data_IF_726771621335
#
_entry.id   IF_726771621335
#
_cell.length_a   1.000
_cell.length_b   1.000
_cell.length_c   1.000
_cell.angle_alpha   90.00
_cell.angle_beta   90.00
_cell.angle_gamma   90.00
#
_symmetry.space_group_name_H-M   'P 1'
#
loop_
_entity.id
_entity.type
_entity.pdbx_description
1 polymer ?
#
# COMPACT_ATOMS: atom_id res chain seq x y z
N UNK A 1 -26.17 11.76 36.65
CA UNK A 1 -26.48 10.86 37.16
C UNK A 1 -26.30 9.68 36.08
N UNK A 2 -25.50 8.78 36.79
CA UNK A 2 -25.23 7.10 37.44
C UNK A 2 -25.36 6.24 35.81
N UNK A 3 -23.84 6.09 35.46
CA UNK A 3 -23.65 4.50 36.12
C UNK A 3 -24.34 3.29 36.14
N UNK A 4 -23.86 2.42 34.72
CA UNK A 4 -23.93 1.33 35.03
C UNK A 4 -23.12 0.46 34.42
N UNK A 5 -22.07 -0.10 35.35
CA UNK A 5 -20.90 -1.35 34.65
C UNK A 5 -21.96 -2.65 34.75
N UNK A 6 -22.11 -3.32 33.50
CA UNK A 6 -22.41 -5.04 33.46
C UNK A 6 -21.18 -5.60 33.39
N UNK A 7 -20.59 -6.37 34.23
CA UNK A 7 -19.71 -7.57 34.37
C UNK A 7 -19.91 -8.60 33.75
N UNK A 8 -19.94 -9.47 32.96
CA UNK A 8 -20.63 -10.98 33.04
C UNK A 8 -19.89 -12.04 33.25
N UNK A 9 -20.35 -12.79 34.14
CA UNK A 9 -19.18 -14.23 35.02
C UNK A 9 -19.31 -15.03 33.74
N UNK A 10 -17.86 -15.76 33.43
CA UNK A 10 -17.95 -16.94 33.08
C UNK A 10 -18.13 -18.17 33.94
N UNK A 11 -18.37 -19.61 33.66
CA UNK A 11 -18.37 -21.01 34.57
C UNK A 11 -17.32 -21.83 33.72
N UNK A 12 -16.92 -21.87 34.25
CA UNK A 12 -15.35 -23.12 34.21
C UNK A 12 -16.07 -24.45 34.46
N UNK A 13 -15.84 -24.92 33.22
CA UNK A 13 -16.56 -26.38 32.58
C UNK A 13 -14.98 -27.58 32.71
N UNK A 14 -15.16 -28.35 33.66
CA UNK A 14 -13.93 -29.27 34.14
C UNK A 14 -13.08 -30.32 32.89
N UNK A 15 -11.87 -30.70 33.15
CA UNK A 15 -10.90 -31.44 32.54
C UNK A 15 -11.45 -32.77 32.46
N UNK A 16 -11.88 -33.75 31.82
CA UNK A 16 -11.69 -35.40 32.00
C UNK A 16 -11.10 -36.01 30.41
N UNK A 17 -9.89 -36.25 30.21
CA UNK A 17 -9.65 -37.89 29.29
C UNK A 17 -10.84 -37.87 28.38
N UNK A 18 -10.26 -38.23 26.96
CA UNK A 18 -9.59 -39.53 26.54
C UNK A 18 -9.26 -39.72 24.95
N UNK A 19 -8.51 -39.94 25.23
CA UNK A 19 -7.03 -40.44 23.69
C UNK A 19 -8.45 -41.10 22.55
N UNK A 20 -8.34 -40.77 21.17
CA UNK A 20 -7.69 -41.83 20.46
C UNK A 20 -7.30 -41.34 19.06
N UNK A 21 -6.24 -41.18 18.42
CA UNK A 21 -6.09 -41.60 16.84
C UNK A 21 -6.50 -41.10 16.13
N UNK A 22 -6.31 -39.74 15.09
CA UNK A 22 -5.75 -39.55 13.86
C UNK A 22 -4.98 -38.92 13.30
N UNK A 23 -3.76 -39.26 13.34
CA UNK A 23 -2.19 -38.71 12.36
C UNK A 23 -2.96 -37.76 11.19
N UNK A 24 -3.27 -36.61 11.00
CA UNK A 24 -3.92 -36.09 9.91
C UNK A 24 -2.65 -35.11 9.73
N UNK A 25 -1.77 -35.35 8.66
CA UNK A 25 -0.99 -34.38 8.07
C UNK A 25 -1.29 -33.11 8.21
N UNK A 26 -0.56 -32.52 8.75
CA UNK A 26 -0.30 -31.07 8.94
C UNK A 26 0.63 -30.47 8.09
N UNK A 27 0.37 -30.17 7.23
CA UNK A 27 0.79 -29.14 5.86
C UNK A 27 1.30 -28.14 6.94
N UNK A 28 2.65 -27.91 7.07
CA UNK A 28 3.17 -26.76 7.76
C UNK A 28 2.78 -25.59 6.60
N UNK A 29 1.93 -24.82 6.79
CA UNK A 29 2.24 -23.64 5.72
C UNK A 29 3.55 -22.91 6.31
N UNK A 30 4.64 -23.13 5.34
CA UNK A 30 5.90 -22.76 5.54
C UNK A 30 5.46 -20.33 6.04
N UNK A 31 4.98 -20.61 7.20
CA UNK A 31 5.37 -18.97 7.48
C UNK A 31 6.58 -18.18 6.77
N UNK A 32 6.62 -17.89 5.80
CA UNK A 32 8.00 -16.81 5.17
C UNK A 32 7.74 -15.84 6.28
N UNK A 33 9.10 -15.40 6.77
CA UNK A 33 9.20 -14.43 7.98
C UNK A 33 8.45 -13.22 7.28
N UNK A 34 7.31 -12.50 7.97
CA UNK A 34 6.72 -11.18 7.19
C UNK A 34 7.99 -10.42 7.19
N UNK A 35 8.49 -9.79 6.08
CA UNK A 35 9.57 -8.80 6.02
C UNK A 35 8.75 -7.30 6.48
N UNK A 36 9.23 -6.80 7.35
CA UNK A 36 8.36 -5.28 7.52
C UNK A 36 9.01 -4.34 6.36
N UNK A 37 9.73 -4.72 5.56
CA UNK A 37 10.56 -3.86 4.37
C UNK A 37 9.75 -4.14 3.33
N UNK A 38 9.08 -4.69 3.16
CA UNK A 38 8.32 -4.62 1.41
C UNK A 38 6.77 -5.00 1.56
N UNK A 39 6.01 -4.04 0.55
CA UNK A 39 4.30 -4.53 0.92
C UNK A 39 4.28 -5.15 -0.69
N UNK A 40 3.84 -6.09 -0.62
CA UNK A 40 3.50 -6.00 -2.32
C UNK A 40 1.64 -6.35 -2.31
N UNK A 41 1.34 -5.71 -3.73
CA UNK A 41 -0.09 -6.03 -3.69
C UNK A 41 -0.03 -6.51 -5.36
N UNK A 42 -0.79 -7.34 -5.76
CA UNK A 42 -1.13 -8.49 -6.85
C UNK A 42 -2.88 -8.16 -7.25
N UNK A 43 -3.07 -7.37 -8.06
CA UNK A 43 -4.37 -7.96 -8.42
C UNK A 43 -4.52 -7.90 -10.59
N UNK A 44 -5.94 -8.45 -10.72
CA UNK A 44 -5.93 -8.32 -12.37
C UNK A 44 -7.15 -7.28 -12.38
N UNK A 45 -7.21 -6.72 -13.54
CA UNK A 45 -8.15 -5.93 -14.15
C UNK A 45 -8.90 -6.31 -15.52
N UNK A 46 -10.09 -6.06 -15.95
CA UNK A 46 -10.02 -6.42 -17.06
C UNK A 46 -10.25 -5.13 -18.07
N UNK A 47 -9.06 -4.23 -18.04
CA UNK A 47 -8.66 -3.58 -18.44
C UNK A 47 -7.41 -3.91 -19.60
N UNK A 48 -7.24 -2.95 -20.51
CA UNK A 48 -6.05 -3.58 -21.52
C UNK A 48 -4.79 -2.61 -20.86
N UNK A 49 -3.82 -3.15 -21.15
CA UNK A 49 -2.26 -2.55 -20.58
C UNK A 49 -2.10 -1.11 -20.90
N UNK A 50 -2.04 -0.73 -22.08
CA UNK A 50 -2.10 0.68 -22.62
C UNK A 50 -3.32 1.42 -21.70
N UNK A 51 -4.15 0.99 -21.50
CA UNK A 51 -5.49 1.78 -20.09
C UNK A 51 -5.10 1.70 -18.70
N UNK A 52 -4.10 0.60 -18.48
CA UNK A 52 -3.96 0.79 -17.14
C UNK A 52 -2.82 1.38 -17.14
N UNK A 53 -1.56 1.69 -18.20
CA UNK A 53 -0.36 2.47 -18.37
C UNK A 53 -0.60 3.95 -17.70
N UNK A 54 -2.08 4.16 -18.75
CA UNK A 54 -1.98 5.33 -19.03
C UNK A 54 -2.44 6.34 -17.20
N UNK A 55 -3.47 5.11 -16.98
CA UNK A 55 -3.82 5.44 -15.54
C UNK A 55 -2.59 5.70 -14.47
N UNK A 56 -1.32 5.30 -14.57
CA UNK A 56 -0.17 5.05 -13.23
C UNK A 56 0.82 6.21 -13.91
N UNK A 57 0.65 6.54 -15.35
CA UNK A 57 2.03 6.92 -16.04
C UNK A 57 2.00 8.78 -16.03
N UNK A 58 -0.10 9.15 -16.47
CA UNK A 58 -0.14 10.27 -16.65
C UNK A 58 -0.98 10.85 -15.06
N UNK A 59 -0.43 11.93 -14.89
CA UNK A 59 -0.26 12.68 -13.68
C UNK A 59 -1.36 13.10 -13.36
N UNK A 60 -2.00 13.65 -14.02
CA UNK A 60 -3.76 13.66 -13.80
C UNK A 60 -4.64 12.86 -13.53
N UNK A 61 -4.52 11.99 -14.62
CA UNK A 61 -5.34 10.31 -13.76
C UNK A 61 -5.03 9.56 -12.87
N UNK A 62 -3.35 9.49 -12.64
CA UNK A 62 -2.85 9.13 -11.51
C UNK A 62 -3.23 9.81 -10.24
N UNK A 63 -3.77 11.18 -10.48
CA UNK A 63 -3.83 11.99 -9.07
C UNK A 63 -4.97 12.12 -8.87
N UNK A 64 -6.12 12.27 -9.87
CA UNK A 64 -7.74 11.47 -9.68
C UNK A 64 -7.99 10.05 -9.19
N UNK A 65 -7.47 9.01 -9.25
CA UNK A 65 -7.74 7.88 -8.61
C UNK A 65 -7.08 7.90 -7.37
N UNK A 66 -5.66 8.50 -7.30
CA UNK A 66 -4.96 8.00 -5.94
C UNK A 66 -5.75 9.28 -5.01
N UNK A 67 -6.30 9.99 -5.25
CA UNK A 67 -6.60 11.34 -4.56
C UNK A 67 -5.48 12.29 -4.35
N UNK A 68 -4.91 13.07 -5.65
CA UNK A 68 -4.30 14.15 -5.02
C UNK A 68 -4.20 14.96 -5.72
N UNK A 69 -3.66 16.16 -6.31
CA UNK A 69 -3.39 17.07 -7.24
C UNK A 69 -1.66 17.09 -7.10
N UNK A 70 -1.46 16.87 -8.53
CA UNK A 70 0.17 16.77 -8.94
C UNK A 70 -0.04 18.44 -9.92
N UNK A 71 1.79 19.18 -9.90
CA UNK A 71 2.11 20.02 -10.44
C UNK A 71 2.56 19.95 -11.75
N UNK A 72 3.10 18.60 -12.43
CA UNK A 72 3.38 18.68 -13.47
C UNK A 72 3.73 17.30 -13.85
N UNK A 73 4.13 16.85 -15.41
CA UNK A 73 3.72 15.95 -15.99
C UNK A 73 5.21 14.38 -14.76
N UNK A 74 4.44 13.35 -15.02
CA UNK A 74 6.07 12.37 -14.25
C UNK A 74 7.00 12.46 -15.67
N UNK A 75 7.70 12.65 -15.84
CA UNK A 75 9.10 12.29 -16.36
C UNK A 75 10.28 11.62 -15.97
N UNK A 76 11.35 10.82 -16.28
CA UNK A 76 12.25 10.48 -15.54
C UNK A 76 13.48 11.47 -15.03
N UNK A 77 13.90 11.24 -13.93
CA UNK A 77 14.31 12.01 -12.99
C UNK A 77 13.63 13.54 -12.70
N UNK A 78 12.30 13.87 -12.68
CA UNK A 78 11.72 15.11 -12.55
C UNK A 78 10.97 14.83 -11.01
N UNK A 79 11.34 15.74 -10.06
CA UNK A 79 10.52 15.96 -8.86
C UNK A 79 9.48 16.30 -9.14
N UNK A 80 8.13 15.66 -8.26
CA UNK A 80 6.53 15.87 -8.63
C UNK A 80 6.18 16.33 -7.70
N UNK A 81 5.44 17.71 -7.39
CA UNK A 81 5.23 17.71 -6.13
C UNK A 81 3.65 17.61 -6.28
N UNK A 82 2.82 17.37 -4.84
CA UNK A 82 1.16 16.75 -4.90
C UNK A 82 1.01 17.48 -3.63
N UNK A 83 -0.29 17.89 -3.86
CA UNK A 83 -1.44 17.49 -2.23
C UNK A 83 -2.42 16.90 -2.21
N UNK A 84 -2.83 16.23 -1.12
CA UNK A 84 -3.71 15.47 -1.03
C UNK A 84 -5.14 15.73 -1.06
N UNK A 85 -6.07 15.62 -1.49
CA UNK A 85 -7.46 15.81 -2.26
C UNK A 85 -8.29 14.80 -1.14
N UNK A 86 -7.82 13.76 -0.72
CA UNK A 86 -8.71 13.15 0.46
C UNK A 86 -8.88 13.93 1.51
N UNK A 87 -10.54 14.11 2.07
CA UNK A 87 -11.02 15.10 3.09
C UNK A 87 -10.04 14.55 4.65
N UNK A 88 -9.61 16.24 5.24
CA UNK A 88 -8.92 15.73 6.47
C UNK A 88 -7.06 15.28 6.10
N UNK A 89 -7.14 15.33 4.91
CA UNK A 89 -5.46 15.18 4.19
C UNK A 89 -4.82 16.27 3.43
N UNK A 90 -5.80 17.30 3.38
CA UNK A 90 -5.88 18.13 2.37
C UNK A 90 -4.80 19.38 2.79
N UNK A 91 -4.06 19.12 3.60
CA UNK A 91 -3.10 19.67 4.57
C UNK A 91 -1.89 19.19 4.09
N UNK A 92 -1.77 17.24 3.81
CA UNK A 92 -0.77 17.08 3.35
C UNK A 92 0.04 17.38 1.64
N UNK A 93 1.29 17.60 1.90
CA UNK A 93 2.21 17.76 0.71
C UNK A 93 2.90 16.40 0.26
N UNK A 94 2.60 16.27 -0.82
CA UNK A 94 3.73 14.65 -1.00
C UNK A 94 5.06 15.08 -2.30
N UNK A 95 5.90 14.94 -1.51
CA UNK A 95 7.46 14.91 -3.06
C UNK A 95 7.40 13.54 -3.58
N UNK A 96 7.12 13.55 -4.88
CA UNK A 96 7.39 12.16 -5.51
C UNK A 96 9.01 12.68 -6.83
N UNK A 97 9.59 11.50 -6.43
CA UNK A 97 11.00 11.57 -7.14
C UNK A 97 10.88 10.61 -8.42
N UNK A 98 10.57 10.97 -9.54
CA UNK A 98 10.43 9.91 -10.59
C UNK A 98 11.77 9.10 -10.96
N UNK A 99 11.70 7.71 -10.76
CA UNK A 99 13.07 7.18 -11.31
C UNK A 99 12.18 6.62 -12.77
N UNK A 100 11.73 5.80 -12.93
CA UNK A 100 11.79 4.90 -14.38
C UNK A 100 10.62 5.29 -14.80
N UNK A 101 10.32 5.55 -16.36
CA UNK A 101 9.04 5.15 -16.76
C UNK A 101 9.45 4.72 -18.38
N UNK A 102 9.07 3.31 -18.30
CA UNK A 102 9.29 2.29 -19.34
C UNK A 102 7.84 1.91 -19.73
N UNK A 103 7.76 2.01 -20.83
CA UNK A 103 6.18 2.56 -21.14
C UNK A 103 5.60 1.23 -21.73
N UNK A 104 4.33 1.26 -20.81
CA UNK A 104 3.14 -0.03 -20.45
C UNK A 104 3.96 -1.25 -20.21
N UNK A 105 4.76 -1.20 -19.29
CA UNK A 105 5.34 -2.15 -18.20
C UNK A 105 6.25 -1.78 -16.85
N UNK A 106 6.79 -1.09 -16.67
CA UNK A 106 7.13 -0.42 -15.82
C UNK A 106 7.20 0.67 -15.27
N UNK A 107 6.67 1.59 -14.07
CA UNK A 107 7.04 2.79 -13.79
C UNK A 107 7.25 2.84 -12.35
N UNK A 108 8.43 3.47 -11.65
CA UNK A 108 8.72 4.07 -10.20
C UNK A 108 8.60 5.03 -9.83
N UNK A 109 8.81 5.24 -8.91
CA UNK A 109 9.15 6.52 -8.21
C UNK A 109 9.37 6.74 -6.28
N UNK A 110 10.06 7.03 -5.75
CA UNK A 110 10.02 7.58 -4.75
C UNK A 110 9.48 8.50 -3.49
N UNK A 111 9.09 8.17 -2.61
CA UNK A 111 8.13 9.41 -1.73
C UNK A 111 9.04 9.14 -0.50
N UNK A 112 8.15 10.15 0.67
CA UNK A 112 8.16 9.27 2.09
C UNK A 112 6.89 9.24 2.74
N UNK A 113 7.17 7.45 2.91
CA UNK A 113 5.48 7.04 3.27
C UNK A 113 5.32 7.70 4.81
N UNK A 114 4.11 7.71 4.52
CA UNK A 114 3.12 8.11 6.02
C UNK A 114 3.92 9.24 6.40
N UNK A 115 3.92 10.32 5.70
CA UNK A 115 4.53 12.38 5.80
C UNK A 115 3.49 12.44 5.84
N UNK A 116 2.72 12.64 7.01
CA UNK A 116 1.63 13.58 6.96
C UNK A 116 1.24 14.28 8.43
N UNK A 117 2.46 14.27 9.82
CA UNK A 117 2.43 15.58 10.74
C UNK A 117 3.18 16.96 9.85
N UNK A 118 2.20 17.80 9.73
CA UNK A 118 3.11 18.77 9.21
C UNK A 118 4.14 19.60 10.24
N UNK A 119 4.18 18.82 11.73
CA UNK A 119 5.09 19.66 12.50
C UNK A 119 6.80 18.84 12.51
N UNK A 120 6.68 17.84 11.05
CA UNK A 120 8.03 17.03 11.27
C UNK A 120 8.62 17.58 10.12
N UNK A 121 9.87 17.72 9.82
CA UNK A 121 10.32 17.18 8.81
C UNK A 121 10.34 16.23 8.03
N UNK A 122 9.89 15.94 7.26
CA UNK A 122 10.87 14.08 6.50
C UNK A 122 11.83 14.48 5.72
N UNK A 123 12.58 15.62 5.06
CA UNK A 123 12.94 15.40 4.01
C UNK A 123 14.71 14.98 4.36
N UNK A 124 14.98 15.32 5.48
CA UNK A 124 16.31 14.01 5.90
C UNK A 124 16.05 12.50 5.56
N UNK A 125 15.41 11.97 6.06
CA UNK A 125 14.60 10.68 5.81
C UNK A 125 14.63 9.99 4.72
N UNK A 126 15.16 8.65 4.89
CA UNK A 126 14.82 7.75 3.36
C UNK A 126 13.90 7.65 2.76
N UNK A 127 13.60 7.97 1.54
CA UNK A 127 12.46 7.90 0.97
C UNK A 127 12.09 6.51 0.82
N UNK A 128 11.19 5.83 0.61
CA UNK A 128 10.72 4.29 0.21
C UNK A 128 10.62 4.33 -1.68
N UNK A 129 10.95 3.23 -1.93
CA UNK A 129 10.37 2.65 -3.80
C UNK A 129 9.46 2.67 -3.53
N UNK A 130 8.43 3.20 -4.38
CA UNK A 130 7.41 2.35 -5.14
C UNK A 130 7.52 1.91 -6.45
N UNK A 131 7.04 0.92 -6.70
CA UNK A 131 7.47 0.20 -8.13
C UNK A 131 5.88 -0.41 -8.62
N UNK A 132 5.50 -0.32 -10.21
CA UNK A 132 4.22 -0.54 -10.59
C UNK A 132 4.65 -1.24 -12.01
N UNK A 133 4.22 -2.85 -12.16
CA UNK A 133 4.63 -3.77 -13.33
C UNK A 133 3.45 -3.82 -13.74
N UNK A 134 3.62 -3.99 -15.23
CA UNK A 134 1.89 -4.54 -15.74
C UNK A 134 2.33 -6.20 -16.51
N UNK A 135 1.38 -6.47 -16.38
CA UNK A 135 1.88 -7.86 -17.40
C UNK A 135 0.49 -7.96 -18.49
N UNK A 136 0.21 -8.12 -19.54
CA UNK A 136 -1.08 -8.48 -20.04
C UNK A 136 -1.06 -10.10 -20.33
N UNK A 137 -2.71 -10.44 -19.68
CA UNK A 137 -3.23 -11.45 -19.49
C UNK A 137 -4.14 -11.60 -21.01
N UNK A 138 -4.78 -12.69 -20.90
CA UNK A 138 -5.58 -13.18 -22.08
C UNK A 138 -7.43 -12.44 -21.72
N UNK A 139 -7.70 -12.10 -20.31
CA UNK A 139 -8.82 -11.16 -19.66
C UNK A 139 -8.66 -9.63 -19.39
N UNK A 140 -7.31 -9.43 -19.67
CA UNK A 140 -7.08 -8.03 -19.07
C UNK A 140 -5.40 -7.79 -19.19
N UNK A 141 -5.21 -7.17 -17.43
CA UNK A 141 -3.88 -6.77 -17.06
C UNK A 141 -3.56 -7.10 -15.84
N UNK A 142 -2.83 -7.82 -15.31
CA UNK A 142 -1.96 -7.81 -13.85
C UNK A 142 -1.28 -6.65 -13.43
N UNK A 143 -1.46 -6.09 -12.92
CA UNK A 143 -1.13 -5.62 -11.69
C UNK A 143 -0.12 -5.89 -10.74
N UNK A 144 1.30 -5.11 -10.59
CA UNK A 144 1.92 -5.61 -9.39
C UNK A 144 2.40 -4.09 -8.68
N UNK A 145 2.23 -4.01 -7.36
CA UNK A 145 2.44 -2.72 -6.83
C UNK A 145 3.67 -3.39 -5.47
N UNK A 146 4.77 -2.52 -5.62
CA UNK A 146 5.90 -3.09 -4.40
C UNK A 146 5.90 -1.06 -4.21
N UNK A 147 6.01 -2.02 -2.83
CA UNK A 147 6.92 -0.42 -1.94
C UNK A 147 7.57 -1.21 -0.88
N UNK A 148 8.90 -0.60 -1.53
CA UNK A 148 10.30 -1.14 -0.45
C UNK A 148 10.98 -0.26 0.32
N UNK A 149 11.92 -0.71 1.39
CA UNK A 149 12.98 -0.61 1.77
C UNK A 149 12.39 1.28 3.18
N UNK A 150 11.53 -0.09 3.53
CA UNK A 150 10.96 0.73 4.72
C UNK A 150 12.03 0.31 6.26
N UNK A 151 12.91 -0.70 6.37
CA UNK A 151 14.09 -0.82 7.08
C UNK A 151 15.03 0.51 7.26
N UNK A 152 14.86 1.06 6.18
CA UNK A 152 15.91 2.15 6.44
C UNK A 152 15.58 3.55 7.09
N UNK A 153 14.13 3.43 7.47
CA UNK A 153 13.45 4.57 7.68
C UNK A 153 13.42 4.31 9.83
N UNK A 154 13.84 6.27 9.97
CA UNK A 154 13.67 5.80 11.54
C UNK A 154 12.78 4.75 12.56
N UNK A 155 13.63 4.63 13.56
CA UNK A 155 13.06 2.85 14.06
C UNK A 155 11.68 3.36 14.65
N UNK A 156 11.57 4.62 15.22
CA UNK A 156 10.64 5.06 15.45
C UNK A 156 9.34 5.39 14.94
N UNK A 157 9.03 5.44 13.73
CA UNK A 157 8.07 5.27 12.89
C UNK A 157 7.69 4.06 11.97
N UNK A 158 9.31 3.77 11.96
CA UNK A 158 9.13 2.16 10.43
C UNK A 158 7.94 1.54 10.84
N UNK A 159 7.48 1.01 12.05
CA UNK A 159 6.36 -0.05 12.23
C UNK A 159 4.70 0.74 11.79
N UNK A 160 4.97 2.17 12.22
CA UNK A 160 3.49 3.08 12.10
C UNK A 160 3.60 2.84 10.27
N UNK A 161 4.37 3.64 9.71
CA UNK A 161 4.43 4.06 8.09
C UNK A 161 4.12 2.71 7.34
N UNK A 162 4.78 1.78 7.59
CA UNK A 162 4.50 0.22 6.98
C UNK A 162 3.08 -0.13 7.33
N UNK A 163 2.59 0.18 8.41
CA UNK A 163 1.22 -0.51 8.42
C UNK A 163 -0.02 0.28 7.97
N UNK A 164 0.52 1.74 7.68
CA UNK A 164 -0.47 2.24 7.50
C UNK A 164 -0.27 3.05 5.67
N UNK A 165 0.62 2.54 5.09
CA UNK A 165 1.05 2.19 3.71
C UNK A 165 0.46 0.55 3.27
N UNK A 166 0.75 -0.39 3.90
CA UNK A 166 0.15 -1.54 3.63
C UNK A 166 -1.56 -1.34 3.46
N UNK A 167 -2.07 -0.96 4.43
CA UNK A 167 -3.54 -0.59 4.38
C UNK A 167 -4.00 0.72 3.20
N UNK A 168 -2.84 1.59 3.31
CA UNK A 168 -3.39 2.51 1.91
C UNK A 168 -3.50 1.90 0.80
N UNK A 169 -2.36 0.78 0.24
CA UNK A 169 -2.10 0.28 -1.25
C UNK A 169 -3.19 -0.74 -1.22
N UNK A 170 -3.42 -1.46 0.05
CA UNK A 170 -5.05 -1.98 -0.05
C UNK A 170 -5.82 -1.41 -1.40
N UNK A 171 -6.37 -0.15 -0.21
CA UNK A 171 -7.56 0.91 -0.42
C UNK A 171 -7.09 1.41 -2.22
N UNK A 172 -5.95 2.11 -2.39
CA UNK A 172 -5.34 1.78 -4.17
C UNK A 172 -5.41 1.23 -5.27
N UNK A 173 -4.96 -0.04 -4.78
CA UNK A 173 -5.25 -1.30 -5.71
C UNK A 173 -6.89 -0.82 -6.13
N UNK A 174 -7.47 -0.83 -4.85
CA UNK A 174 -8.91 -0.94 -5.61
C UNK A 174 -9.80 0.28 -5.96
N UNK A 175 -9.19 1.33 -5.69
CA UNK A 175 -9.40 2.41 -6.32
C UNK A 175 -9.02 2.44 -7.77
N UNK A 176 -7.61 1.99 -8.30
CA UNK A 176 -6.69 1.83 -9.34
C UNK A 176 -7.89 0.43 -10.37
N UNK A 177 -8.18 -0.26 -9.48
CA UNK A 177 -9.12 -1.04 -10.58
C UNK A 177 -10.27 -0.85 -10.68
N UNK A 178 -11.18 0.10 -10.25
CA UNK A 178 -12.36 0.92 -10.24
C UNK A 178 -12.04 1.74 -11.20
N UNK A 179 -11.13 2.72 -11.66
CA UNK A 179 -11.05 3.39 -12.39
C UNK A 179 -10.76 3.17 -14.00
N UNK A 180 -10.01 1.92 -14.04
CA UNK A 180 -9.39 1.47 -15.40
C UNK A 180 -10.68 0.26 -16.11
N UNK A 181 -11.82 0.20 -15.18
CA UNK A 181 -12.79 -0.67 -15.42
C UNK A 181 -14.05 -0.48 -16.42
#
# INVERSE_FOLDING_TARGET
MKCNKLVAYLPAVPYHMQQKGCMRHMTTKTDKPETTDRIEKHFEVSATRSRVWRAISDAAEFGTWFGMKLDRPFAPGATVLGRLTIPGYDHVSVEIQVEKVEPESYFSYRWHPYAIDPAIDYRPEPMTLVEFRLEETASGTTVAITESGFDRLPASRRAEAFRMNEGGWASQSRKLASYVS
#
